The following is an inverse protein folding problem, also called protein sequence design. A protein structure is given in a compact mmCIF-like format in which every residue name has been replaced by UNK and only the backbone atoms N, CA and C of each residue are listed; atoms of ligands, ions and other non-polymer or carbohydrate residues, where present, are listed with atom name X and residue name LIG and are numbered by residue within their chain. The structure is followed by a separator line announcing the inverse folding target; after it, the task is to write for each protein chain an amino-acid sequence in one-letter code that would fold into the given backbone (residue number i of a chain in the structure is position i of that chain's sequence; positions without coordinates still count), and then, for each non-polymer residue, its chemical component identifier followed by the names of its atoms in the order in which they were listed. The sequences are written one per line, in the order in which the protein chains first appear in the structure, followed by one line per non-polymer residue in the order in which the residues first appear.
data_IF_202644132434
#
_entry.id   IF_202644132434
#
_cell.length_a   1.000
_cell.length_b   1.000
_cell.length_c   1.000
_cell.angle_alpha   90.00
_cell.angle_beta   90.00
_cell.angle_gamma   90.00
#
_symmetry.space_group_name_H-M   'P 1'
#
loop_
_entity.id
_entity.type
_entity.pdbx_description
1 polymer ?
#
# COMPACT_ATOMS: atom_id res chain seq x y z
N UNK A 1 35.61 -19.35 7.44
CA UNK A 1 36.33 -18.15 7.19
C UNK A 1 35.18 -17.32 6.98
N UNK A 2 35.00 -16.85 7.96
CA UNK A 2 33.84 -15.34 7.84
C UNK A 2 34.22 -14.30 7.31
N UNK A 3 34.41 -13.66 6.25
CA UNK A 3 35.15 -12.37 6.24
C UNK A 3 34.05 -11.64 6.78
N UNK A 4 34.48 -10.66 7.98
CA UNK A 4 34.37 -9.55 8.28
C UNK A 4 34.54 -8.16 7.01
N UNK A 5 33.25 -7.49 7.13
CA UNK A 5 32.75 -6.77 6.33
C UNK A 5 33.59 -5.01 6.33
N UNK A 6 34.85 -5.11 5.81
CA UNK A 6 35.26 -3.69 5.90
C UNK A 6 35.30 -3.55 4.72
N UNK A 7 34.85 -2.27 4.19
CA UNK A 7 35.03 -1.28 3.07
C UNK A 7 35.41 -1.93 1.63
N UNK A 8 34.42 -2.65 1.47
CA UNK A 8 33.61 -2.99 0.02
C UNK A 8 33.73 -1.51 -0.68
N UNK A 9 34.41 -1.12 -1.77
CA UNK A 9 34.19 -0.08 -2.37
C UNK A 9 32.83 -0.48 -2.79
N UNK A 10 32.34 1.77 -3.42
CA UNK A 10 31.37 1.49 -4.12
C UNK A 10 31.07 1.03 -5.53
N UNK A 11 32.40 0.71 -6.18
CA UNK A 11 32.18 0.12 -7.35
C UNK A 11 32.21 -1.33 -7.42
N UNK A 12 32.30 -1.65 -6.22
CA UNK A 12 31.75 -3.38 -6.35
C UNK A 12 30.48 -3.86 -5.90
N UNK A 13 30.12 -2.98 -5.30
CA UNK A 13 28.58 -2.42 -4.63
C UNK A 13 27.67 -2.12 -6.37
N UNK A 14 28.33 -1.34 -7.28
CA UNK A 14 27.36 -1.01 -8.37
C UNK A 14 27.77 -2.60 -9.50
N UNK A 15 28.95 -3.21 -9.50
CA UNK A 15 28.90 -4.07 -10.23
C UNK A 15 27.95 -5.56 -9.92
N UNK A 16 27.80 -5.60 -8.50
CA UNK A 16 27.09 -6.64 -8.10
C UNK A 16 25.88 -6.31 -8.65
N UNK A 17 25.39 -5.26 -8.57
CA UNK A 17 23.55 -5.06 -8.49
C UNK A 17 23.21 -4.71 -10.04
N UNK A 18 24.31 -4.19 -11.20
CA UNK A 18 24.37 -4.66 -12.55
C UNK A 18 23.91 -6.08 -12.35
N UNK A 19 24.93 -6.53 -12.44
CA UNK A 19 25.05 -8.21 -12.58
C UNK A 19 23.42 -9.08 -11.91
N UNK A 20 22.75 -8.66 -11.02
CA UNK A 20 21.52 -8.79 -10.49
C UNK A 20 20.78 -8.35 -11.84
N UNK A 21 20.59 -7.14 -11.66
CA UNK A 21 19.90 -6.60 -13.00
C UNK A 21 20.00 -7.42 -14.20
N UNK A 22 21.27 -8.12 -14.89
CA UNK A 22 21.13 -8.18 -16.10
C UNK A 22 20.62 -10.04 -15.51
N UNK A 23 20.64 -10.65 -14.55
CA UNK A 23 20.19 -11.72 -14.51
C UNK A 23 19.01 -12.43 -14.59
N UNK A 24 18.12 -10.91 -14.23
CA UNK A 24 16.56 -10.93 -14.54
C UNK A 24 15.78 -11.71 -13.35
N UNK A 25 16.51 -12.36 -12.24
CA UNK A 25 16.18 -13.12 -11.01
C UNK A 25 15.66 -12.04 -9.68
N UNK A 26 14.71 -11.93 -9.19
CA UNK A 26 14.25 -11.63 -8.06
C UNK A 26 15.61 -11.14 -7.31
N UNK A 27 15.88 -10.28 -6.89
CA UNK A 27 16.73 -9.44 -5.42
C UNK A 27 16.81 -10.24 -4.55
N UNK A 28 16.12 -11.41 -4.20
CA UNK A 28 16.07 -12.40 -2.67
C UNK A 28 16.73 -13.46 -2.93
N UNK A 29 16.11 -13.96 -4.63
CA UNK A 29 16.69 -15.21 -4.86
C UNK A 29 18.59 -15.06 -5.57
N UNK A 30 18.79 -14.04 -5.98
CA UNK A 30 20.07 -13.41 -6.52
C UNK A 30 20.97 -13.68 -5.10
N UNK A 31 20.39 -12.95 -4.12
CA UNK A 31 21.51 -12.90 -3.39
C UNK A 31 21.23 -14.13 -1.90
N UNK A 32 20.46 -14.96 -2.45
CA UNK A 32 20.57 -16.73 -1.55
C UNK A 32 21.71 -17.14 -2.50
N UNK A 33 21.67 -17.20 -3.50
CA UNK A 33 22.80 -17.73 -4.45
C UNK A 33 24.34 -17.10 -4.36
N UNK A 34 24.37 -15.77 -4.66
CA UNK A 34 25.73 -14.78 -4.59
C UNK A 34 25.71 -15.32 -2.66
N UNK A 35 25.19 -15.68 -2.06
CA UNK A 35 25.45 -15.53 -0.68
C UNK A 35 25.43 -14.27 0.10
N UNK A 36 24.69 -13.20 -0.46
CA UNK A 36 24.84 -11.89 0.00
C UNK A 36 23.80 -11.26 0.98
N UNK A 37 24.00 -10.60 1.67
CA UNK A 37 22.79 -10.70 2.56
C UNK A 37 21.89 -9.61 2.34
N UNK A 38 20.59 -9.88 1.84
CA UNK A 38 19.67 -9.27 1.19
C UNK A 38 19.14 -7.72 2.25
N UNK A 39 19.25 -7.26 3.13
CA UNK A 39 19.58 -6.20 4.00
C UNK A 39 20.45 -5.29 3.22
N UNK A 40 21.63 -5.79 3.20
CA UNK A 40 23.03 -4.49 2.69
C UNK A 40 22.92 -4.55 1.25
N UNK A 41 22.72 -5.61 0.77
CA UNK A 41 21.84 -5.27 -1.00
C UNK A 41 21.02 -4.12 -1.19
N UNK A 42 20.08 -4.23 -0.67
CA UNK A 42 19.14 -3.35 -0.62
C UNK A 42 19.34 -1.89 -0.31
N UNK A 43 20.10 -1.68 0.72
CA UNK A 43 20.74 -0.73 1.35
C UNK A 43 21.77 -0.13 0.34
N UNK A 44 22.77 -0.94 -0.47
CA UNK A 44 23.40 -0.33 -1.19
C UNK A 44 22.69 0.14 -2.66
N UNK A 45 21.69 -0.63 -3.13
CA UNK A 45 21.11 -0.31 -4.53
C UNK A 45 20.35 1.04 -4.54
N UNK A 46 19.44 1.19 -2.76
CA UNK A 46 18.69 2.56 -2.61
C UNK A 46 19.59 3.40 -2.62
N UNK A 47 20.94 3.48 -1.72
CA UNK A 47 21.97 4.43 -2.07
C UNK A 47 22.59 4.30 -3.20
N UNK A 48 23.15 3.90 -4.36
CA UNK A 48 23.77 3.71 -6.00
C UNK A 48 22.53 4.19 -6.41
N UNK A 49 21.46 4.13 -6.60
CA UNK A 49 20.13 4.07 -8.09
C UNK A 49 19.10 4.70 -7.55
N UNK A 50 18.83 4.99 -6.39
CA UNK A 50 17.53 5.27 -6.07
C UNK A 50 16.65 4.21 -5.76
N UNK A 51 15.75 4.88 -4.72
CA UNK A 51 14.55 3.69 -4.53
C UNK A 51 13.26 4.19 -5.95
N UNK A 52 13.32 3.40 -7.29
CA UNK A 52 12.30 3.19 -7.98
C UNK A 52 11.09 2.51 -6.67
N UNK A 53 10.42 3.45 -6.07
CA UNK A 53 9.36 2.84 -5.54
C UNK A 53 9.77 3.51 -3.66
N UNK A 54 9.92 3.71 -3.17
CA UNK A 54 8.68 3.91 -2.02
C UNK A 54 8.30 5.49 -1.98
N UNK A 55 6.76 5.80 -2.96
CA UNK A 55 6.31 7.18 -2.03
C UNK A 55 6.80 7.20 -0.73
N UNK A 56 6.90 8.61 -0.52
CA UNK A 56 7.02 9.06 0.88
C UNK A 56 5.63 8.26 1.46
N UNK A 57 5.49 7.77 2.77
CA UNK A 57 4.74 7.47 3.35
C UNK A 57 3.14 8.48 3.45
N UNK A 58 2.48 8.91 2.32
CA UNK A 58 1.09 8.75 2.18
C UNK A 58 0.39 8.54 2.98
N UNK A 59 -0.47 8.86 3.73
CA UNK A 59 -1.18 8.62 4.88
C UNK A 59 -3.00 8.30 3.92
N UNK A 60 -2.89 6.83 3.29
CA UNK A 60 -3.82 6.55 2.83
C UNK A 60 -5.26 6.25 3.11
N UNK A 61 -6.14 7.47 3.25
CA UNK A 61 -7.47 7.12 3.68
C UNK A 61 -8.19 6.11 3.08
N UNK A 62 -8.35 5.02 4.17
CA UNK A 62 -9.77 4.42 3.83
C UNK A 62 -11.15 4.92 3.83
N UNK A 63 -11.53 4.38 3.06
CA UNK A 63 -13.43 4.93 2.79
C UNK A 63 -13.74 4.20 2.88
N UNK A 64 -14.05 3.77 4.68
CA UNK A 64 -14.90 3.33 4.80
C UNK A 64 -16.25 3.86 4.22
N UNK A 65 -17.11 2.17 3.63
CA UNK A 65 -18.19 2.53 3.46
C UNK A 65 -19.38 2.58 4.34
N UNK A 66 -19.88 2.79 5.00
CA UNK A 66 -20.03 2.90 6.73
C UNK A 66 -21.54 2.35 6.53
N UNK A 67 -22.46 2.86 5.16
CA UNK A 67 -23.99 2.82 5.38
C UNK A 67 -23.85 1.53 4.46
N UNK A 68 -25.13 0.85 5.25
CA UNK A 68 -25.41 -0.52 4.34
C UNK A 68 -26.80 0.16 3.69
N UNK A 69 -27.51 1.02 3.62
CA UNK A 69 -28.46 1.75 2.84
C UNK A 69 -27.81 3.42 2.53
N UNK A 70 -27.96 3.77 0.96
CA UNK A 70 -27.90 4.86 1.25
C UNK A 70 -28.87 5.77 0.13
N UNK A 71 -30.11 6.81 0.69
CA UNK A 71 -31.11 6.97 -0.43
C UNK A 71 -30.76 8.65 -0.89
N UNK A 72 -30.61 8.70 -2.19
CA UNK A 72 -30.35 10.00 -2.98
C UNK A 72 -31.67 10.84 -3.65
N UNK A 73 -32.16 11.96 -2.74
CA UNK A 73 -33.24 12.65 -3.63
C UNK A 73 -32.94 14.20 -3.88
N UNK A 74 -32.41 14.56 -5.38
CA UNK A 74 -32.22 16.46 -5.30
C UNK A 74 -30.98 16.21 -4.13
N UNK A 75 -31.17 17.15 -3.37
CA UNK A 75 -30.29 17.94 -2.50
C UNK A 75 -29.79 16.89 -1.26
N UNK A 76 -30.91 16.21 -0.75
CA UNK A 76 -30.66 15.03 -0.01
C UNK A 76 -29.73 14.39 -0.11
N UNK A 77 -29.04 13.58 1.13
CA UNK A 77 -28.23 12.36 0.75
C UNK A 77 -28.61 11.73 2.28
N UNK A 78 -29.26 10.61 2.81
CA UNK A 78 -29.79 10.35 3.83
C UNK A 78 -28.68 9.19 3.56
N UNK A 79 -27.70 8.36 4.91
CA UNK A 79 -26.97 7.15 4.64
C UNK A 79 -27.35 6.43 6.38
N UNK A 80 -28.06 5.70 6.29
CA UNK A 80 -27.97 4.27 7.27
C UNK A 80 -26.99 3.37 7.55
N UNK A 81 -26.66 3.31 8.93
CA UNK A 81 -25.35 2.21 9.16
C UNK A 81 -25.98 0.83 9.09
N UNK A 82 -25.02 -0.20 8.74
CA UNK A 82 -25.53 -1.72 8.69
C UNK A 82 -26.45 -2.32 9.32
N UNK A 83 -26.37 -1.40 10.85
CA UNK A 83 -26.63 -1.95 12.14
C UNK A 83 -28.38 -1.26 12.56
N UNK A 84 -28.78 -0.76 11.74
CA UNK A 84 -29.82 0.12 11.97
C UNK A 84 -31.08 -0.61 11.66
N UNK A 85 -31.70 0.38 12.74
CA UNK A 85 -33.28 -0.16 13.12
C UNK A 85 -34.43 -0.17 11.67
N UNK A 86 -35.06 -1.37 11.80
CA UNK A 86 -35.87 -1.21 10.50
C UNK A 86 -37.27 -0.74 10.91
N UNK A 87 -37.37 -0.64 11.85
CA UNK A 87 -38.55 0.16 12.48
C UNK A 87 -38.42 1.76 12.53
N UNK A 88 -37.19 1.98 12.88
CA UNK A 88 -37.06 3.61 12.12
C UNK A 88 -36.60 3.75 11.19
N UNK A 89 -36.20 3.01 10.35
CA UNK A 89 -36.23 3.14 8.53
C UNK A 89 -37.74 3.40 8.30
N UNK A 90 -38.61 2.36 8.28
CA UNK A 90 -40.06 2.36 8.41
C UNK A 90 -40.81 3.76 8.82
N UNK A 91 -40.65 4.03 10.18
CA UNK A 91 -41.29 5.02 10.28
C UNK A 91 -40.86 6.50 9.55
N UNK A 92 -39.52 6.86 9.43
CA UNK A 92 -38.97 7.83 8.80
C UNK A 92 -39.21 7.91 6.92
N UNK A 93 -39.52 6.62 6.83
CA UNK A 93 -40.17 6.58 5.24
C UNK A 93 -41.18 6.49 4.76
N UNK A 94 -42.26 6.88 5.81
CA UNK A 94 -43.42 7.03 6.13
C UNK A 94 -43.89 8.55 6.64
N UNK A 95 -42.41 9.20 6.80
CA UNK A 95 -42.74 10.60 7.25
C UNK A 95 -42.44 11.07 5.85
N UNK A 96 -41.65 10.73 5.47
CA UNK A 96 -41.29 11.41 3.95
C UNK A 96 -42.17 11.15 2.68
N UNK A 97 -43.00 10.36 2.83
CA UNK A 97 -43.96 10.15 1.58
C UNK A 97 -45.23 11.69 1.83
N UNK A 98 -45.12 11.45 3.21
CA UNK A 98 -46.17 13.39 3.18
C UNK A 98 -45.31 14.52 2.71
N UNK A 99 -44.12 14.18 2.18
CA UNK A 99 -43.30 15.42 1.97
C UNK A 99 -43.01 15.88 0.41
N UNK A 100 -44.24 15.84 -0.22
CA UNK A 100 -44.43 16.49 -1.87
C UNK A 100 -43.27 17.26 -2.32
N UNK A 101 -42.02 16.69 -2.74
CA UNK A 101 -41.13 17.67 -3.53
C UNK A 101 -41.22 18.66 -4.66
#
# INVERSE_FOLDING_TARGET
MFKSASDESVEAWKKKIQKQMLSGQSIAWWCRENQIVYSQFFYWKAKLFGSTTSPEPVFAEISRETSGISIECSTLRIHFDRDFDSYTLKRFLETLKGISC
#
